data_IF_925770542437
#
_entry.id   IF_925770542437
#
_cell.length_a   1.000
_cell.length_b   1.000
_cell.length_c   1.000
_cell.angle_alpha   90.00
_cell.angle_beta   90.00
_cell.angle_gamma   90.00
#
_symmetry.space_group_name_H-M   'P 1'
#
loop_
_entity.id
_entity.type
_entity.pdbx_description
1 polymer ?
#
# COMPACT_ATOMS: atom_id res chain seq x y z
N UNK A 1 0.55 17.09 -6.89
CA UNK A 1 1.82 16.89 -6.45
C UNK A 1 2.11 15.18 -5.38
N UNK A 2 3.08 14.96 -5.27
CA UNK A 2 3.58 13.63 -4.86
C UNK A 2 4.57 14.21 -3.56
N UNK A 3 4.00 12.98 -2.80
CA UNK A 3 4.64 12.93 -1.04
C UNK A 3 5.61 12.15 -1.31
N UNK A 4 6.57 11.48 -0.73
CA UNK A 4 6.77 10.28 -0.06
C UNK A 4 6.17 9.72 1.03
N UNK A 5 5.38 8.31 1.31
CA UNK A 5 4.49 8.35 2.65
C UNK A 5 5.48 7.30 3.28
N UNK A 6 5.24 6.12 2.86
CA UNK A 6 6.14 4.56 3.62
C UNK A 6 6.93 4.35 2.41
N UNK A 7 7.63 3.05 3.04
CA UNK A 7 8.27 1.63 2.50
C UNK A 7 7.57 0.89 3.07
N UNK A 8 6.98 -0.42 2.01
CA UNK A 8 6.06 -1.05 2.67
C UNK A 8 6.89 -2.78 2.26
N UNK A 9 6.85 -3.07 3.58
CA UNK A 9 7.97 -4.46 3.42
C UNK A 9 6.51 -5.48 4.21
N UNK A 10 7.14 -6.67 3.54
CA UNK A 10 6.15 -7.82 3.62
C UNK A 10 6.69 -8.54 4.87
N UNK A 11 5.73 -9.21 5.80
CA UNK A 11 6.34 -9.93 6.90
C UNK A 11 5.46 -10.93 7.12
N UNK A 12 5.88 -12.17 7.56
CA UNK A 12 4.98 -13.52 7.56
C UNK A 12 4.40 -13.61 9.10
N UNK A 13 4.85 -12.89 10.33
CA UNK A 13 5.00 -13.14 11.28
C UNK A 13 4.26 -11.75 12.33
N UNK A 14 3.81 -11.75 12.74
CA UNK A 14 3.11 -10.84 13.42
C UNK A 14 4.14 -10.22 13.98
N UNK A 15 4.12 -8.12 14.04
CA UNK A 15 5.29 -7.30 13.93
C UNK A 15 4.01 -6.59 15.26
N UNK A 16 4.96 -6.18 16.29
CA UNK A 16 4.73 -4.80 17.26
C UNK A 16 3.74 -4.00 17.03
N UNK A 17 2.33 -3.47 17.15
CA UNK A 17 2.00 -2.22 16.73
C UNK A 17 1.61 -2.45 15.37
N UNK A 18 1.20 -3.77 14.74
CA UNK A 18 0.41 -3.96 13.93
C UNK A 18 -0.88 -3.95 14.28
N UNK A 19 -2.07 -3.90 13.04
CA UNK A 19 -3.25 -2.97 13.16
C UNK A 19 -4.14 -3.29 12.06
N UNK A 20 -5.09 -4.45 12.21
CA UNK A 20 -5.66 -4.83 11.32
C UNK A 20 -6.96 -3.98 10.39
N UNK A 21 -6.61 -4.41 9.07
CA UNK A 21 -7.31 -3.41 8.32
C UNK A 21 -8.31 -4.34 7.42
N UNK A 22 -9.28 -4.55 7.93
CA UNK A 22 -10.74 -5.13 7.75
C UNK A 22 -11.33 -5.38 6.40
N UNK A 23 -10.86 -4.15 5.52
CA UNK A 23 -11.10 -4.02 4.21
C UNK A 23 -10.21 -4.85 3.11
N UNK A 24 -9.23 -4.83 3.46
CA UNK A 24 -8.09 -5.16 2.45
C UNK A 24 -7.70 -6.53 3.06
N UNK A 25 -7.77 -7.32 4.63
CA UNK A 25 -7.82 -8.47 5.46
C UNK A 25 -6.15 -8.38 5.58
N UNK A 26 -5.44 -7.39 6.09
CA UNK A 26 -3.74 -7.30 6.20
C UNK A 26 -3.80 -6.67 7.80
N UNK A 27 -2.93 -7.15 7.73
CA UNK A 27 -2.26 -6.21 8.88
C UNK A 27 -1.19 -5.22 8.65
N UNK A 28 -1.01 -3.86 9.65
CA UNK A 28 -0.27 -2.95 8.83
C UNK A 28 0.61 -2.20 10.43
N UNK A 29 1.69 -1.53 10.32
CA UNK A 29 2.05 -0.72 10.49
C UNK A 29 1.66 0.33 10.78
N UNK A 30 2.07 1.60 11.43
CA UNK A 30 2.08 2.98 11.41
C UNK A 30 3.40 3.18 11.31
N UNK A 31 3.67 3.70 9.44
CA UNK A 31 5.00 4.46 9.43
C UNK A 31 5.11 5.71 10.08
N UNK A 32 4.39 6.17 10.64
CA UNK A 32 4.75 7.30 11.42
C UNK A 32 5.52 7.35 12.67
N UNK A 33 5.72 5.74 12.95
CA UNK A 33 5.93 5.60 14.23
C UNK A 33 7.73 5.09 13.76
N UNK A 34 7.70 4.58 12.72
CA UNK A 34 9.06 3.99 12.19
C UNK A 34 10.09 5.27 11.83
N UNK A 35 11.22 5.20 12.15
CA UNK A 35 12.43 6.61 11.69
C UNK A 35 12.79 6.64 10.49
N UNK A 36 12.30 5.50 9.59
CA UNK A 36 13.02 5.33 7.83
C UNK A 36 11.33 5.02 7.43
N UNK A 37 10.16 5.10 8.14
CA UNK A 37 8.67 5.29 7.64
C UNK A 37 8.40 3.88 6.64
N UNK A 38 8.53 3.10 7.36
CA UNK A 38 8.58 1.47 6.98
C UNK A 38 7.20 1.35 7.60
N UNK A 39 6.59 0.52 6.43
CA UNK A 39 5.26 -0.03 6.91
C UNK A 39 5.02 -1.51 6.71
N UNK A 40 5.41 -2.59 8.24
CA UNK A 40 5.59 -3.65 7.63
C UNK A 40 3.80 -4.23 7.64
N UNK A 41 3.71 -5.17 6.17
CA UNK A 41 2.96 -5.44 5.63
C UNK A 41 2.38 -7.14 5.94
N UNK A 42 1.73 -7.70 6.81
CA UNK A 42 1.08 -8.76 6.65
C UNK A 42 -0.23 -9.37 6.32
N UNK A 43 -0.30 -10.77 5.33
CA UNK A 43 -1.81 -10.60 4.51
C UNK A 43 -2.28 -11.82 4.84
N UNK A 44 -3.29 -11.84 5.28
CA UNK A 44 -4.02 -13.00 5.45
C UNK A 44 -4.09 -13.65 4.10
N UNK A 45 -4.69 -14.87 4.48
CA UNK A 45 -4.87 -15.84 3.45
C UNK A 45 -6.05 -15.41 2.44
N UNK A 46 -6.99 -15.02 3.22
CA UNK A 46 -8.11 -14.70 2.83
C UNK A 46 -8.30 -13.16 1.83
N UNK A 47 -7.43 -12.47 2.02
CA UNK A 47 -6.88 -11.07 1.51
C UNK A 47 -7.04 -11.17 -0.04
N UNK A 48 -8.09 -10.13 -0.48
CA UNK A 48 -8.29 -10.12 -1.87
C UNK A 48 -6.96 -9.56 -2.64
N UNK A 49 -5.53 -9.48 -1.44
CA UNK A 49 -4.44 -8.93 -2.73
C UNK A 49 -3.70 -10.56 -2.28
N UNK A 50 -3.80 -11.56 -1.60
CA UNK A 50 -3.00 -12.21 -1.34
C UNK A 50 -2.48 -13.01 -2.12
N UNK A 51 -2.78 -12.94 -3.46
CA UNK A 51 -2.66 -13.53 -5.13
C UNK A 51 -2.06 -12.63 -5.90
N UNK A 52 -1.57 -11.19 -5.49
CA UNK A 52 -1.40 -10.23 -6.43
C UNK A 52 0.15 -10.03 -5.98
N UNK A 53 1.14 -9.11 -6.71
CA UNK A 53 2.67 -8.86 -6.35
C UNK A 53 3.09 -8.02 -5.21
N UNK A 54 1.31 -7.40 -4.38
CA UNK A 54 1.38 -6.54 -3.49
C UNK A 54 1.94 -7.69 -2.49
N UNK A 55 1.18 -8.34 -2.14
CA UNK A 55 1.70 -9.38 -0.90
C UNK A 55 2.89 -10.48 -1.29
N UNK A 56 3.68 -10.32 -2.37
CA UNK A 56 4.83 -10.97 -2.42
C UNK A 56 6.05 -9.86 -2.70
N UNK A 57 6.28 -8.87 -2.63
CA UNK A 57 7.14 -8.04 -2.78
C UNK A 57 6.88 -6.74 -2.31
N UNK A 58 8.06 -5.82 -1.70
CA UNK A 58 8.14 -4.51 -1.24
C UNK A 58 7.47 -3.70 -2.54
N UNK A 59 6.63 -2.31 -1.64
CA UNK A 59 6.28 -1.64 -2.48
C UNK A 59 6.92 0.09 -2.34
N UNK A 60 6.77 1.14 -2.86
CA UNK A 60 7.27 2.46 -2.39
C UNK A 60 6.08 3.02 -2.70
N UNK A 61 5.78 3.69 -1.51
CA UNK A 61 4.14 5.00 -1.26
C UNK A 61 4.26 5.89 -1.13
N UNK A 62 3.41 6.56 -2.33
CA UNK A 62 3.89 8.08 -2.34
C UNK A 62 2.16 8.50 -2.25
N UNK A 63 2.25 9.85 -1.08
CA UNK A 63 1.08 10.67 -0.96
C UNK A 63 0.92 11.29 -2.31
N UNK A 64 -0.77 11.48 -2.69
CA UNK A 64 -0.88 12.47 -4.34
C UNK A 64 -1.98 12.86 -4.00
N UNK A 65 -2.13 14.16 -4.30
CA UNK A 65 -3.68 15.00 -4.01
C UNK A 65 -4.63 14.43 -5.04
N UNK A 66 -4.79 14.02 -6.16
CA UNK A 66 -5.74 13.29 -7.25
C UNK A 66 -5.20 12.15 -7.60
N UNK A 67 -5.87 10.80 -6.95
CA UNK A 67 -5.47 10.08 -7.83
C UNK A 67 -5.65 9.06 -9.03
N UNK A 68 -6.84 9.73 -9.46
CA UNK A 68 -7.35 9.51 -10.99
C UNK A 68 -6.54 10.13 -11.72
N UNK A 69 -5.97 10.94 -11.60
CA UNK A 69 -5.41 11.95 -12.55
C UNK A 69 -3.94 11.16 -12.29
N UNK A 70 -3.49 11.02 -11.27
CA UNK A 70 -2.44 10.73 -11.21
C UNK A 70 -1.53 9.18 -11.91
N UNK A 71 -2.66 8.31 -11.94
CA UNK A 71 -3.30 7.03 -12.59
C UNK A 71 -3.27 7.39 -14.01
N UNK A 72 -3.17 8.13 -14.81
CA UNK A 72 -3.40 8.39 -16.28
C UNK A 72 -2.05 7.83 -16.90
N UNK A 73 -2.06 6.81 -17.80
CA UNK A 73 -1.09 6.27 -18.27
C UNK A 73 -0.49 5.51 -17.70
N UNK A 74 -0.95 5.23 -16.45
CA UNK A 74 0.18 3.82 -15.63
C UNK A 74 -0.59 2.63 -15.88
N UNK A 75 0.74 1.51 -15.91
CA UNK A 75 0.15 0.35 -16.35
C UNK A 75 -0.85 -0.02 -14.65
N UNK A 76 -1.69 -0.44 -14.20
CA UNK A 76 -2.51 -0.98 -13.03
C UNK A 76 -2.18 -2.20 -12.73
N UNK A 77 -1.78 -2.54 -11.30
CA UNK A 77 -1.41 -3.93 -11.13
C UNK A 77 -2.99 -4.06 -10.64
N UNK A 78 -3.26 -3.04 -9.74
CA UNK A 78 -4.49 -3.61 -8.42
C UNK A 78 -4.87 -2.27 -8.26
N UNK A 79 -6.21 -2.33 -8.52
CA UNK A 79 -6.92 -0.85 -7.76
C UNK A 79 -7.36 0.33 -9.04
N UNK A 80 -8.04 1.12 -9.14
CA UNK A 80 -7.84 2.08 -7.45
C UNK A 80 -9.55 1.73 -6.49
N UNK A 81 -8.84 1.35 -5.09
CA UNK A 81 -9.70 0.26 -4.28
C UNK A 81 -10.34 1.63 -2.83
N UNK A 82 -10.46 1.27 -2.30
CA UNK A 82 -10.40 1.57 -1.13
C UNK A 82 -10.20 0.92 0.36
N UNK A 83 -8.97 1.34 0.66
CA UNK A 83 -8.12 0.82 1.81
C UNK A 83 -8.65 1.04 3.33
N UNK A 84 -9.46 2.56 3.06
CA UNK A 84 -9.75 2.87 4.53
C UNK A 84 -10.96 3.97 4.49
N UNK A 85 -12.25 4.56 4.91
CA UNK A 85 -12.59 5.76 5.04
C UNK A 85 -11.49 6.67 4.63
N UNK A 86 -12.06 7.49 3.11
CA UNK A 86 -10.96 7.92 2.70
C UNK A 86 -10.02 7.99 2.54
N UNK A 87 -9.84 6.77 2.28
CA UNK A 87 -8.35 6.59 1.51
C UNK A 87 -8.87 5.73 0.81
N UNK A 88 -8.22 5.89 -0.66
CA UNK A 88 -7.94 5.33 -2.22
C UNK A 88 -6.18 4.92 -2.14
N UNK A 89 -6.09 4.00 -2.67
CA UNK A 89 -4.87 3.77 -3.38
C UNK A 89 -4.68 2.76 -4.35
N UNK A 90 -3.69 2.44 -5.19
CA UNK A 90 -3.37 1.71 -6.02
C UNK A 90 -2.13 1.49 -6.58
N UNK A 91 -1.90 0.67 -6.71
CA UNK A 91 -0.33 0.01 -7.11
C UNK A 91 -0.33 -0.21 -8.70
N UNK A 92 1.38 0.12 -9.55
CA UNK A 92 1.54 0.39 -10.90
C UNK A 92 3.08 -0.38 -10.51
N UNK A 93 3.26 -1.02 -11.73
CA UNK A 93 4.93 -1.03 -12.24
C UNK A 93 5.46 -0.12 -13.02
N UNK A 94 6.66 0.21 -12.18
CA UNK A 94 7.74 1.62 -13.17
C UNK A 94 9.12 0.74 -13.24
N UNK A 95 9.32 0.51 -14.09
CA UNK A 95 10.92 0.43 -14.26
C UNK A 95 10.72 -1.15 -13.56
N UNK A 96 10.06 -1.94 -13.57
CA UNK A 96 9.92 -3.16 -12.26
C UNK A 96 9.77 -3.01 -10.65
N UNK A 97 9.92 -1.65 -10.21
CA UNK A 97 9.35 -1.47 -9.00
C UNK A 97 8.06 -1.35 -8.88
N UNK A 98 7.48 -2.33 -7.65
CA UNK A 98 5.99 -2.15 -7.56
C UNK A 98 5.80 -0.34 -6.76
N UNK A 99 5.00 0.26 -6.99
CA UNK A 99 4.59 1.60 -6.20
C UNK A 99 2.86 1.70 -5.88
N UNK A 100 2.84 2.02 -4.86
CA UNK A 100 1.58 2.76 -4.49
C UNK A 100 1.20 4.59 -4.53
N UNK A 101 -0.04 4.29 -4.97
CA UNK A 101 -0.18 5.70 -4.64
C UNK A 101 -1.58 5.80 -4.07
N UNK A 102 -1.37 6.62 -2.61
CA UNK A 102 -2.33 6.86 -1.91
C UNK A 102 -3.11 8.47 -1.77
N UNK A 103 -3.86 8.65 -1.64
CA UNK A 103 -4.99 9.60 -1.94
C UNK A 103 -6.00 9.55 -0.74
N UNK A 104 -5.80 10.25 0.35
CA UNK A 104 -6.31 10.73 1.47
C UNK A 104 -7.42 11.63 1.52
N UNK A 105 -9.00 12.04 1.67
CA UNK A 105 -9.81 12.96 1.45
C UNK A 105 -11.11 13.07 2.51
#
# INVERSE_FOLDING_TARGET
>A
MKKFHHLGLITHTAVSGEVWYDSLKVWGTNPDDDPNRIEWVRFAPASPLAETPVAKMPHISWAVDDLDQELQGKQLVVGPLQAAPGVRIAYFFLDGALVEYLEVK
#
